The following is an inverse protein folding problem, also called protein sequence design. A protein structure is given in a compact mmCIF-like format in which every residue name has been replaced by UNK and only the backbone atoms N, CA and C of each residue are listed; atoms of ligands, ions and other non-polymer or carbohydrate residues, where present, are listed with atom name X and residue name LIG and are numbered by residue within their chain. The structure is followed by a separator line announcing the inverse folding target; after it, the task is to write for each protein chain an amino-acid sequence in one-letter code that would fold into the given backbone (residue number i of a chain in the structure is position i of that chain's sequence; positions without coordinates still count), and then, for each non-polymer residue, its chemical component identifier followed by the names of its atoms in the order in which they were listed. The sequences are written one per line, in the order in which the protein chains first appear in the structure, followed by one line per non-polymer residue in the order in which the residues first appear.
data_IF_972929517572
#
_entry.id   IF_972929517572
#
_cell.length_a   1.000
_cell.length_b   1.000
_cell.length_c   1.000
_cell.angle_alpha   90.00
_cell.angle_beta   90.00
_cell.angle_gamma   90.00
#
_symmetry.space_group_name_H-M   'P 1'
#
loop_
_entity.id
_entity.type
_entity.pdbx_description
1 polymer ?
#
# COMPACT_ATOMS: atom_id res chain seq x y z
N UNK A 1 10.18 29.02 25.55
CA UNK A 1 8.34 28.67 25.75
C UNK A 1 7.81 30.46 25.80
N UNK A 2 7.20 30.08 24.34
CA UNK A 2 5.81 29.50 23.54
C UNK A 2 6.14 28.72 22.74
N UNK A 3 5.22 27.92 22.63
CA UNK A 3 4.86 26.86 21.25
C UNK A 3 3.78 27.89 20.25
N UNK A 4 4.39 28.37 18.56
CA UNK A 4 3.23 27.78 17.89
C UNK A 4 3.91 27.22 16.31
N UNK A 5 2.64 26.62 15.96
CA UNK A 5 2.34 26.09 14.63
C UNK A 5 2.76 25.37 13.90
N UNK A 6 2.83 24.15 13.97
CA UNK A 6 2.77 23.29 12.86
C UNK A 6 2.13 24.21 11.26
N UNK A 7 3.50 24.08 10.38
CA UNK A 7 3.33 24.85 8.78
C UNK A 7 2.45 23.45 8.03
N UNK A 8 1.44 23.80 7.29
CA UNK A 8 0.57 23.42 6.97
C UNK A 8 1.35 22.82 5.31
N UNK A 9 1.20 21.66 5.37
CA UNK A 9 1.28 20.98 4.00
C UNK A 9 0.72 21.55 2.89
N UNK A 10 0.87 22.22 1.92
CA UNK A 10 -0.28 22.14 0.98
C UNK A 10 -0.30 20.55 0.28
N UNK A 11 -1.87 20.46 0.60
CA UNK A 11 -1.95 19.33 -0.61
C UNK A 11 -2.87 19.69 -2.19
N UNK A 12 -1.53 19.92 -3.03
CA UNK A 12 -2.07 19.88 -3.99
C UNK A 12 -1.33 18.78 -4.85
N UNK A 13 -2.56 17.92 -4.98
CA UNK A 13 -2.54 17.08 -6.22
C UNK A 13 -4.23 16.34 -6.63
N UNK A 14 -4.94 16.80 -7.72
CA UNK A 14 -5.73 16.46 -7.86
C UNK A 14 -6.09 14.78 -8.72
N UNK A 15 -6.65 13.73 -8.17
CA UNK A 15 -6.89 12.73 -8.81
C UNK A 15 -8.33 12.17 -7.84
N UNK A 16 -9.28 11.43 -8.14
CA UNK A 16 -11.02 10.87 -7.67
C UNK A 16 -10.69 10.26 -6.80
N UNK A 17 -10.09 10.19 -5.88
CA UNK A 17 -9.88 9.29 -4.16
C UNK A 17 -11.19 9.66 -3.62
N UNK A 18 -12.15 10.12 -3.80
CA UNK A 18 -13.11 10.44 -2.82
C UNK A 18 -14.33 9.08 -4.06
N UNK A 19 -13.86 8.68 -4.65
CA UNK A 19 -14.92 7.36 -4.69
C UNK A 19 -14.52 6.20 -4.47
N UNK A 20 -13.19 6.05 -3.63
CA UNK A 20 -12.61 5.42 -3.45
C UNK A 20 -12.77 5.04 -1.35
N UNK A 21 -12.49 6.33 -0.92
CA UNK A 21 -13.25 5.87 0.52
C UNK A 21 -14.58 5.14 0.81
N UNK A 22 -15.44 5.38 -0.25
CA UNK A 22 -16.72 4.59 0.08
C UNK A 22 -17.02 3.13 -0.38
N UNK A 23 -15.78 2.37 -0.81
CA UNK A 23 -15.18 0.87 -1.46
C UNK A 23 -14.63 0.83 -0.24
N UNK A 24 -13.84 0.93 0.35
CA UNK A 24 -13.40 1.16 1.54
C UNK A 24 -14.46 0.55 2.74
N UNK A 25 -15.83 1.69 2.65
CA UNK A 25 -16.99 1.26 3.41
C UNK A 25 -17.80 0.70 3.39
N UNK A 26 -18.08 -0.09 2.18
CA UNK A 26 -19.57 -0.90 2.18
C UNK A 26 -19.20 -2.49 2.39
N UNK A 27 -18.02 -3.07 2.52
CA UNK A 27 -17.72 -4.06 2.80
C UNK A 27 -17.29 -4.78 4.22
N UNK A 28 -18.11 -3.87 5.45
CA UNK A 28 -18.21 -4.42 6.57
C UNK A 28 -18.26 -5.87 6.82
N UNK A 29 -16.73 -7.08 7.00
CA UNK A 29 -16.66 -7.77 7.26
C UNK A 29 -15.86 -8.29 7.81
N UNK A 30 -15.59 -8.38 9.44
CA UNK A 30 -14.59 -9.69 10.44
C UNK A 30 -13.46 -9.72 10.12
N UNK A 31 -12.43 -8.86 8.85
CA UNK A 31 -11.28 -9.30 8.68
C UNK A 31 -10.23 -8.09 9.35
N UNK A 32 -8.91 -7.80 9.20
CA UNK A 32 -8.15 -6.89 9.33
C UNK A 32 -7.98 -5.43 8.40
N UNK A 33 -7.96 -4.51 8.90
CA UNK A 33 -8.23 -3.29 8.40
C UNK A 33 -6.41 -3.43 7.19
N UNK A 34 -5.55 -4.38 7.53
CA UNK A 34 -4.35 -4.11 6.36
C UNK A 34 -4.79 -4.90 5.23
N UNK A 35 -5.71 -6.19 5.99
CA UNK A 35 -5.96 -7.08 4.52
C UNK A 35 -6.53 -6.49 3.52
N UNK A 36 -8.00 -5.19 3.97
CA UNK A 36 -8.66 -4.64 3.10
C UNK A 36 -7.73 -3.38 2.03
N UNK A 37 -6.59 -3.04 2.72
CA UNK A 37 -5.46 -2.33 2.42
C UNK A 37 -4.58 -2.42 1.19
N UNK A 38 -4.48 -3.98 1.38
CA UNK A 38 -3.37 -5.28 0.65
C UNK A 38 -4.92 -5.39 -0.93
N UNK A 39 -5.98 -5.48 -0.50
CA UNK A 39 -6.59 -5.65 -1.79
C UNK A 39 -6.72 -4.22 -2.54
N UNK A 40 -7.18 -3.49 -1.80
CA UNK A 40 -6.88 -2.45 -2.77
C UNK A 40 -6.09 -1.91 -3.75
N UNK A 41 -4.65 -2.11 -2.59
CA UNK A 41 -3.73 -2.02 -3.39
C UNK A 41 -2.95 -2.59 -4.35
N UNK A 42 -3.41 -3.80 -4.53
CA UNK A 42 -3.43 -5.15 -5.33
C UNK A 42 -4.47 -4.34 -7.01
N UNK A 43 -5.83 -4.64 -6.13
CA UNK A 43 -6.67 -3.59 -7.67
C UNK A 43 -5.91 -2.75 -8.39
N UNK A 44 -5.47 -1.82 -7.58
CA UNK A 44 -5.55 -0.48 -8.35
C UNK A 44 -3.75 0.53 -8.48
N UNK A 45 -2.93 -0.33 -7.74
CA UNK A 45 -1.43 0.28 -7.86
C UNK A 45 -0.98 -0.56 -8.43
N UNK A 46 -0.55 -1.75 -7.72
CA UNK A 46 0.23 -3.29 -8.62
C UNK A 46 -0.23 -4.34 -8.32
N UNK A 47 -0.90 -5.04 -9.19
CA UNK A 47 -1.31 -6.09 -8.43
C UNK A 47 -0.48 -7.72 -8.51
N UNK A 48 0.87 -7.29 -9.12
CA UNK A 48 1.73 -8.39 -8.57
C UNK A 48 2.92 -8.03 -8.11
N UNK A 49 2.49 -7.32 -6.96
CA UNK A 49 4.09 -6.92 -6.12
C UNK A 49 4.35 -7.74 -4.85
N UNK A 50 5.60 -8.37 -5.14
CA UNK A 50 6.09 -8.96 -3.78
C UNK A 50 6.14 -8.05 -2.56
N UNK A 51 5.31 -8.30 -2.03
CA UNK A 51 5.04 -7.13 -0.71
C UNK A 51 6.02 -7.10 0.27
N UNK A 52 6.40 -8.22 0.80
CA UNK A 52 7.63 -8.57 1.82
C UNK A 52 8.86 -7.83 1.23
N UNK A 53 9.33 -7.96 -0.23
CA UNK A 53 10.55 -7.57 -0.64
C UNK A 53 10.68 -6.02 -0.63
N UNK A 54 9.36 -5.99 -0.89
CA UNK A 54 8.82 -4.19 -1.15
C UNK A 54 9.26 -3.32 0.04
N UNK A 55 8.11 -4.20 1.37
CA UNK A 55 8.53 -3.55 2.60
C UNK A 55 10.12 -3.90 3.25
N UNK A 56 11.04 -4.72 2.86
CA UNK A 56 12.35 -4.97 3.60
C UNK A 56 13.50 -4.18 2.87
N UNK A 57 13.46 -4.24 1.56
CA UNK A 57 14.18 -3.20 0.48
C UNK A 57 13.48 -1.71 1.39
N UNK A 58 12.94 -1.41 1.20
CA UNK A 58 12.32 0.22 1.36
C UNK A 58 12.15 0.79 3.06
N UNK A 59 12.23 -0.51 3.98
CA UNK A 59 12.95 0.05 5.24
C UNK A 59 14.89 0.32 5.50
N UNK A 60 15.04 -0.59 4.62
CA UNK A 60 16.89 -0.30 4.23
C UNK A 60 17.17 1.15 3.80
N UNK A 61 16.13 1.15 2.83
CA UNK A 61 16.73 2.92 2.36
C UNK A 61 16.94 3.71 2.90
N UNK A 62 15.30 3.26 3.49
CA UNK A 62 14.74 4.84 4.76
C UNK A 62 15.86 5.03 5.90
N UNK A 63 16.67 3.59 6.71
CA UNK A 63 17.60 3.61 7.34
C UNK A 63 18.67 4.10 6.92
N UNK A 64 18.94 3.56 5.99
CA UNK A 64 20.50 4.07 5.43
C UNK A 64 20.49 5.60 4.86
N UNK A 65 18.90 6.13 4.92
CA UNK A 65 19.19 7.70 3.81
C UNK A 65 19.55 7.81 2.37
N UNK A 66 19.37 6.89 1.62
CA UNK A 66 19.80 6.65 0.44
C UNK A 66 18.42 7.73 -0.54
N UNK A 67 19.79 8.47 -1.31
CA UNK A 67 19.37 9.63 -1.87
C UNK A 67 18.56 9.12 -2.71
N UNK A 68 17.60 9.56 -3.33
CA UNK A 68 16.85 8.77 -4.69
C UNK A 68 17.88 8.91 -5.81
N UNK A 69 18.45 9.33 -6.02
CA UNK A 69 19.61 10.01 -7.33
C UNK A 69 20.72 8.38 -6.98
N UNK A 70 21.10 7.99 -6.23
CA UNK A 70 21.81 6.69 -6.08
C UNK A 70 20.72 5.44 -6.05
N UNK A 71 19.58 5.48 -6.38
CA UNK A 71 18.41 4.15 -6.84
C UNK A 71 19.03 4.29 -7.79
N UNK A 72 19.00 2.55 -8.52
CA UNK A 72 18.71 2.00 -9.87
C UNK A 72 16.97 2.55 -10.64
N UNK A 73 17.14 2.27 -11.39
CA UNK A 73 15.55 2.79 -11.96
C UNK A 73 14.74 2.03 -11.56
N UNK A 74 14.90 0.43 -11.11
CA UNK A 74 14.35 -0.71 -10.38
C UNK A 74 13.73 -0.19 -9.15
N UNK A 75 14.88 0.21 -8.58
CA UNK A 75 14.97 0.41 -7.24
C UNK A 75 14.42 1.86 -6.98
N UNK A 76 14.17 2.75 -7.57
CA UNK A 76 13.52 3.73 -7.97
C UNK A 76 11.95 3.48 -8.00
N UNK A 77 11.67 2.63 -8.98
CA UNK A 77 10.20 2.57 -9.38
C UNK A 77 9.77 2.25 -8.20
N UNK A 78 10.26 0.80 -7.52
CA UNK A 78 9.68 -0.22 -6.38
C UNK A 78 9.53 0.87 -5.18
N UNK A 79 10.98 1.70 -4.99
CA UNK A 79 10.46 2.86 -3.73
C UNK A 79 9.16 3.81 -4.16
N UNK A 80 8.85 4.04 -4.98
CA UNK A 80 7.77 4.58 -5.29
C UNK A 80 6.45 3.98 -5.32
N UNK A 81 6.45 2.72 -5.59
CA UNK A 81 5.29 1.72 -5.25
C UNK A 81 4.99 1.64 -3.23
N UNK A 82 5.99 1.53 -3.15
CA UNK A 82 6.60 1.81 -1.43
C UNK A 82 5.81 3.29 -0.73
N UNK A 83 6.37 4.14 -1.61
CA UNK A 83 5.27 5.41 -1.14
C UNK A 83 4.16 5.57 -1.32
N UNK A 84 3.39 4.83 -2.64
CA UNK A 84 2.24 4.82 -2.49
C UNK A 84 1.24 3.72 -1.77
N UNK A 85 1.90 3.11 -1.23
CA UNK A 85 1.36 1.85 -0.02
C UNK A 85 1.38 2.72 1.26
N UNK A 86 2.38 3.25 1.29
CA UNK A 86 2.47 4.56 2.72
C UNK A 86 1.50 5.27 2.95
N UNK A 87 1.05 5.76 1.71
CA UNK A 87 -0.06 6.99 1.38
C UNK A 87 -1.65 6.62 1.50
N UNK A 88 -1.76 5.07 1.23
CA UNK A 88 -2.56 4.27 0.94
C UNK A 88 -2.82 3.72 2.74
N UNK A 89 -2.31 3.45 3.68
CA UNK A 89 -2.16 2.94 5.05
C UNK A 89 -2.03 3.96 6.09
N UNK A 90 -2.82 4.47 6.50
CA UNK A 90 -2.54 5.61 7.38
C UNK A 90 -1.67 4.33 8.76
N UNK A 91 -0.13 5.36 9.12
CA UNK A 91 0.46 5.03 10.50
C UNK A 91 1.21 3.78 9.67
N UNK A 92 1.26 3.17 8.52
CA UNK A 92 1.85 1.95 8.19
C UNK A 92 3.48 2.22 8.21
N UNK A 93 4.29 3.66 7.93
CA UNK A 93 5.09 4.31 8.17
C UNK A 93 5.79 3.86 9.46
N UNK A 94 4.83 4.72 10.49
CA UNK A 94 5.68 4.75 11.77
C UNK A 94 6.16 3.44 12.21
N UNK A 95 4.53 2.48 12.24
CA UNK A 95 4.95 0.67 12.47
C UNK A 95 5.47 -0.30 12.38
N UNK A 96 6.20 0.21 10.41
CA UNK A 96 7.23 -0.66 10.20
C UNK A 96 8.77 -0.16 10.85
N UNK A 97 8.27 1.09 11.12
CA UNK A 97 10.17 1.73 11.15
C UNK A 97 10.73 1.57 12.66
N UNK A 98 9.41 1.00 13.58
CA UNK A 98 9.21 1.22 15.01
C UNK A 98 9.50 -0.21 15.19
N UNK A 99 8.75 -1.06 14.72
CA UNK A 99 8.31 -2.24 15.17
C UNK A 99 9.41 -3.71 14.69
N UNK A 100 9.06 -4.62 15.45
CA UNK A 100 10.25 -5.62 15.04
C UNK A 100 9.88 -6.13 13.40
N UNK A 101 10.89 -7.45 12.97
CA UNK A 101 10.99 -7.96 12.06
C UNK A 101 9.63 -8.96 11.95
N UNK A 102 9.27 -9.56 13.33
CA UNK A 102 7.89 -10.46 13.43
C UNK A 102 6.69 -9.95 13.00
N UNK A 103 6.43 -8.39 13.28
CA UNK A 103 5.40 -6.96 13.25
C UNK A 103 5.92 -6.10 11.78
N UNK A 104 6.75 -6.49 11.12
CA UNK A 104 6.86 -6.05 9.71
C UNK A 104 6.47 -8.01 8.87
N UNK A 105 6.88 -8.70 9.24
CA UNK A 105 5.95 -9.68 8.63
C UNK A 105 4.54 -10.33 9.11
N UNK A 106 4.31 -10.36 9.90
CA UNK A 106 2.90 -10.13 10.37
C UNK A 106 1.92 -8.61 9.53
N UNK A 107 2.86 -7.38 8.95
CA UNK A 107 2.33 -6.24 8.34
C UNK A 107 1.86 -6.71 6.76
N UNK A 108 3.36 -7.62 6.50
CA UNK A 108 3.23 -8.01 5.28
C UNK A 108 2.29 -9.16 4.62
N UNK A 109 2.08 -10.16 5.79
CA UNK A 109 1.21 -11.22 5.39
C UNK A 109 -0.25 -10.48 5.81
N UNK A 110 -0.89 -9.57 6.19
CA UNK A 110 -2.22 -8.67 6.29
C UNK A 110 -2.06 -8.34 5.16
N UNK A 111 -1.70 -7.31 4.77
CA UNK A 111 -1.61 -7.01 3.40
C UNK A 111 -0.80 -8.26 2.03
N UNK A 112 -0.42 -9.07 2.25
CA UNK A 112 -0.49 -10.35 0.92
C UNK A 112 -1.43 -11.10 1.04
N UNK A 113 -2.10 -11.73 2.06
CA UNK A 113 -3.79 -12.25 2.08
C UNK A 113 -4.79 -11.31 1.31
N UNK A 114 -4.52 -9.90 1.77
CA UNK A 114 -5.53 -8.89 1.21
C UNK A 114 -5.43 -9.13 -0.65
N UNK A 115 -3.87 -8.65 -0.85
CA UNK A 115 -3.30 -8.98 -2.60
C UNK A 115 -3.95 -10.17 -3.12
N UNK A 116 -3.97 -11.54 -2.26
CA UNK A 116 -4.18 -12.65 -2.77
C UNK A 116 -6.06 -12.72 -3.26
N UNK A 117 -6.81 -12.29 -2.13
CA UNK A 117 -7.99 -12.29 -2.37
C UNK A 117 -8.36 -11.37 -3.35
N UNK A 118 -7.83 -9.85 -3.91
CA UNK A 118 -8.20 -8.94 -5.12
C UNK A 118 -7.65 -10.06 -6.51
N UNK A 119 -6.62 -11.07 -6.61
CA UNK A 119 -6.51 -11.27 -7.22
C UNK A 119 -7.43 -12.71 -8.15
N UNK A 120 -8.08 -13.57 -6.70
CA UNK A 120 -8.70 -14.58 -6.87
C UNK A 120 -10.29 -13.58 -7.03
N UNK A 121 -11.06 -12.51 -6.70
CA UNK A 121 -12.18 -12.23 -7.12
C UNK A 121 -12.06 -11.61 -8.80
N UNK A 122 -10.62 -10.99 -9.46
CA UNK A 122 -10.43 -10.36 -10.85
C UNK A 122 -10.68 -12.02 -11.48
N UNK A 123 -9.81 -13.00 -11.06
CA UNK A 123 -9.79 -14.43 -12.01
C UNK A 123 -11.66 -15.08 -11.85
N UNK A 124 -12.08 -15.07 -10.59
CA UNK A 124 -13.92 -15.37 -10.67
C UNK A 124 -14.90 -14.37 -11.60
N UNK A 125 -14.41 -13.39 -11.65
CA UNK A 125 -15.66 -12.29 -12.51
C UNK A 125 -15.29 -12.34 -13.87
N UNK A 126 -13.91 -13.32 -14.28
CA UNK A 126 -13.70 -13.71 -15.73
C UNK A 126 -15.22 -14.45 -16.75
N UNK A 127 -15.71 -15.28 -16.07
CA UNK A 127 -16.95 -15.98 -16.15
C UNK A 127 -18.63 -14.96 -16.97
N UNK A 128 -19.07 -14.99 -17.54
CA UNK A 128 -20.36 -14.45 -18.01
C UNK A 128 -20.81 -13.86 -19.75
N UNK A 129 -19.78 -12.84 -19.49
CA UNK A 129 -19.82 -12.12 -20.76
C UNK A 129 -18.92 -12.47 -22.40
N UNK A 130 -18.08 -13.65 -21.99
CA UNK A 130 -17.24 -13.86 -23.09
C UNK A 130 -17.93 -15.04 -24.11
N UNK A 131 -18.77 -14.70 -24.33
CA UNK A 131 -19.13 -16.32 -25.04
C UNK A 131 -20.62 -16.20 -25.76
N UNK A 132 -20.89 -14.68 -26.25
CA UNK A 132 -21.88 -14.50 -27.37
C UNK A 132 -21.62 -13.08 -28.37
N UNK A 133 -21.17 -14.06 -29.47
CA UNK A 133 -21.50 -13.49 -30.60
C UNK A 133 -20.86 -14.37 -31.99
#
# INVERSE_FOLDING_TARGET
MPLSLVHKRECTLFFPILHCTILTAIFSSKSDPLVHHGHHFCCTIHAMCNIYALLTQSVIYEVEQTADDDLNDDEHRKHQVFKQLLNLVPNLKERIMTGSEEELTEVADLLHKGATGARGDNTKNLNGNILEY
#
